data_IF_893156228813
#
_entry.id   IF_893156228813
#
_cell.length_a   1.000
_cell.length_b   1.000
_cell.length_c   1.000
_cell.angle_alpha   90.00
_cell.angle_beta   90.00
_cell.angle_gamma   90.00
#
_symmetry.space_group_name_H-M   'P 1'
#
loop_
_entity.id
_entity.type
_entity.pdbx_description
1 polymer ?
#
# COMPACT_ATOMS: atom_id res chain seq x y z
N UNK A 1 6.96 -10.98 1.95
CA UNK A 1 6.51 -9.67 2.48
C UNK A 1 6.38 -8.14 2.18
N UNK A 2 8.02 -7.43 2.54
CA UNK A 2 8.12 -6.02 2.08
C UNK A 2 7.70 -5.44 0.52
N UNK A 3 8.29 -6.47 0.17
CA UNK A 3 8.32 -6.64 -1.61
C UNK A 3 6.84 -6.49 -2.28
N UNK A 4 6.66 -6.76 -1.56
CA UNK A 4 4.57 -6.80 -1.90
C UNK A 4 3.76 -5.13 -1.73
N UNK A 5 4.53 -5.04 -0.25
CA UNK A 5 3.89 -3.91 0.29
C UNK A 5 4.14 -2.55 -0.34
N UNK A 6 6.11 -2.67 -0.45
CA UNK A 6 6.45 -1.45 -1.44
C UNK A 6 5.46 -1.51 -2.70
N UNK A 7 5.55 -2.40 -3.76
CA UNK A 7 5.09 -2.47 -4.98
C UNK A 7 3.36 -2.15 -5.10
N UNK A 8 2.82 -3.39 -3.61
CA UNK A 8 1.42 -2.39 -3.52
C UNK A 8 1.18 -1.19 -3.29
N UNK A 9 1.82 -0.30 -2.45
CA UNK A 9 1.91 1.26 -1.93
C UNK A 9 2.00 2.18 -2.99
N UNK A 10 3.28 1.36 -3.95
CA UNK A 10 2.84 2.54 -5.03
C UNK A 10 1.85 2.22 -5.84
N UNK A 11 1.66 0.99 -6.53
CA UNK A 11 0.64 1.24 -7.29
C UNK A 11 -0.34 1.88 -6.74
N UNK A 12 -1.23 1.71 -5.53
CA UNK A 12 -2.25 2.56 -4.82
C UNK A 12 -1.97 4.12 -4.72
N UNK A 13 -1.24 4.37 -4.70
CA UNK A 13 -0.47 5.82 -4.96
C UNK A 13 -0.32 6.49 -6.39
N UNK A 14 0.13 5.67 -7.27
CA UNK A 14 -0.12 5.83 -8.79
C UNK A 14 -1.81 5.88 -9.34
N UNK A 15 -2.39 5.27 -8.63
CA UNK A 15 -3.42 5.20 -9.09
C UNK A 15 -4.66 6.57 -8.72
N UNK A 16 -3.87 6.64 -7.03
CA UNK A 16 -4.63 8.13 -6.24
C UNK A 16 -4.46 9.09 -7.51
N UNK A 17 -3.01 9.16 -8.11
CA UNK A 17 -2.62 10.47 -8.68
C UNK A 17 -3.07 10.33 -10.22
N UNK A 18 -3.73 9.35 -10.68
CA UNK A 18 -4.37 9.23 -11.87
C UNK A 18 -5.90 9.72 -11.68
N UNK A 19 -6.21 10.06 -10.31
CA UNK A 19 -8.21 10.38 -9.89
C UNK A 19 -7.54 11.73 -10.16
N UNK A 20 -6.89 12.71 -10.42
CA UNK A 20 -6.95 13.67 -10.86
C UNK A 20 -7.48 13.89 -11.90
N UNK A 21 -8.38 15.17 -12.07
CA UNK A 21 -9.52 15.18 -13.39
C UNK A 21 -8.63 16.21 -14.63
N UNK A 22 -8.14 15.50 -15.17
CA UNK A 22 -7.43 15.79 -15.93
C UNK A 22 -7.67 15.10 -17.26
N UNK A 23 -7.73 15.06 -18.60
CA UNK A 23 -8.24 13.99 -19.64
C UNK A 23 -6.63 12.82 -19.56
N UNK A 24 -6.37 12.24 -19.00
CA UNK A 24 -5.30 11.08 -18.85
C UNK A 24 -5.61 10.14 -20.15
N UNK A 25 -4.79 9.90 -21.29
CA UNK A 25 -4.79 9.39 -21.84
C UNK A 25 -4.78 7.58 -21.41
N UNK A 26 -5.48 6.98 -22.38
CA UNK A 26 -5.79 5.59 -22.33
C UNK A 26 -4.22 4.54 -21.29
N UNK A 27 -3.63 5.37 -22.18
CA UNK A 27 -1.71 4.57 -21.41
C UNK A 27 -1.57 4.66 -20.30
N UNK A 28 -1.92 5.49 -19.63
CA UNK A 28 -1.44 5.91 -18.14
C UNK A 28 -2.19 5.01 -17.04
N UNK A 29 -3.62 4.52 -17.81
CA UNK A 29 -3.99 3.66 -17.04
C UNK A 29 -3.73 1.80 -17.30
N UNK A 30 -3.40 1.78 -18.22
CA UNK A 30 -2.40 0.30 -18.35
C UNK A 30 -1.52 0.18 -17.82
N UNK A 31 -0.46 1.20 -17.37
CA UNK A 31 0.46 1.33 -16.96
C UNK A 31 0.13 1.19 -15.22
N UNK A 32 -0.98 1.00 -14.83
CA UNK A 32 -1.15 0.95 -13.58
C UNK A 32 -1.94 -1.17 -13.52
N UNK A 33 -1.03 -2.04 -12.77
CA UNK A 33 -0.92 -3.51 -12.97
C UNK A 33 -2.11 -3.81 -12.03
N UNK A 34 -2.75 -2.98 -11.25
CA UNK A 34 -3.59 -3.49 -10.29
C UNK A 34 -4.84 -2.20 -9.99
N UNK A 35 -5.42 -1.41 -11.13
CA UNK A 35 -6.89 -1.37 -10.86
C UNK A 35 -7.64 -2.35 -10.49
N UNK A 36 -8.16 -2.79 -9.13
CA UNK A 36 -8.61 -3.57 -8.82
C UNK A 36 -10.15 -3.11 -9.95
N UNK A 37 -11.29 -4.06 -10.18
CA UNK A 37 -11.96 -4.09 -11.19
C UNK A 37 -13.36 -3.36 -10.53
N UNK A 38 -12.81 -1.85 -10.77
CA UNK A 38 -13.57 -1.15 -10.02
C UNK A 38 -14.38 -0.32 -10.59
N UNK A 39 -13.77 0.08 -11.82
CA UNK A 39 -13.37 1.28 -12.68
C UNK A 39 -14.65 0.56 -13.66
N UNK A 40 -14.59 -0.57 -13.97
CA UNK A 40 -14.63 -1.09 -15.45
C UNK A 40 -15.75 -2.48 -15.24
N UNK A 41 -16.25 -2.32 -13.40
CA UNK A 41 -17.78 -3.48 -13.38
C UNK A 41 -18.71 -2.81 -14.11
N UNK A 42 -18.72 -1.98 -14.58
CA UNK A 42 -19.92 -1.33 -15.74
C UNK A 42 -20.73 -2.81 -16.91
N UNK A 43 -19.32 -3.33 -17.51
CA UNK A 43 -19.41 -4.12 -17.75
C UNK A 43 -20.43 -5.76 -17.63
N UNK A 44 -20.05 -5.84 -16.48
CA UNK A 44 -21.44 -7.17 -16.07
C UNK A 44 -22.53 -6.95 -15.89
N UNK A 45 -23.84 -5.65 -15.78
CA UNK A 45 -24.93 -5.77 -15.86
C UNK A 45 -25.37 -4.67 -16.59
N UNK A 46 -25.38 -5.08 -18.24
CA UNK A 46 -26.45 -3.55 -18.90
C UNK A 46 -27.08 -3.12 -18.90
N UNK A 47 -27.75 -3.54 -17.69
CA UNK A 47 -28.99 -3.23 -17.60
C UNK A 47 -29.60 -2.43 -16.71
N UNK A 48 -29.38 -0.95 -17.55
CA UNK A 48 -29.38 0.08 -16.94
C UNK A 48 -30.43 0.52 -15.61
N UNK A 49 -29.25 0.08 -14.61
CA UNK A 49 -30.56 0.15 -13.02
C UNK A 49 -29.54 0.64 -11.96
N UNK A 50 -29.61 1.94 -12.11
CA UNK A 50 -28.24 2.41 -10.70
C UNK A 50 -28.35 1.93 -9.52
N UNK A 51 -29.37 0.29 -8.91
CA UNK A 51 -29.44 -0.57 -8.38
C UNK A 51 -28.27 -1.19 -8.50
N UNK A 52 -27.20 -1.42 -9.86
CA UNK A 52 -26.19 -2.38 -9.48
C UNK A 52 -25.01 -1.77 -8.92
N UNK A 53 -25.28 -0.30 -9.33
CA UNK A 53 -23.84 0.42 -8.57
C UNK A 53 -23.81 0.45 -7.22
N UNK A 54 -25.12 0.88 -6.70
CA UNK A 54 -25.29 0.74 -5.26
C UNK A 54 -24.81 -0.79 -4.78
N UNK A 55 -25.91 -2.13 -5.16
CA UNK A 55 -25.34 -3.36 -4.50
C UNK A 55 -23.76 -3.28 -4.50
N UNK A 56 -23.57 -3.25 -5.59
CA UNK A 56 -21.38 -3.12 -6.12
C UNK A 56 -20.96 -2.49 -4.50
N UNK A 57 -21.14 -1.47 -4.39
CA UNK A 57 -21.02 -0.56 -3.23
C UNK A 57 -20.90 -1.45 -2.06
N UNK A 58 -22.04 -1.86 -1.67
CA UNK A 58 -21.93 -3.16 -0.68
C UNK A 58 -21.50 -4.21 -0.63
N UNK A 59 -21.29 -4.62 -1.94
CA UNK A 59 -20.93 -6.05 -1.95
C UNK A 59 -18.93 -5.35 -1.49
N UNK A 60 -18.67 -4.40 -2.34
CA UNK A 60 -16.93 -3.89 -1.95
C UNK A 60 -16.86 -4.21 -0.44
N UNK A 61 -17.86 -3.29 0.60
CA UNK A 61 -17.78 -3.12 1.66
C UNK A 61 -17.84 -4.51 2.44
N UNK A 62 -18.92 -4.75 2.11
CA UNK A 62 -19.41 -6.00 2.82
C UNK A 62 -18.49 -7.87 3.23
N UNK A 63 -18.75 -7.57 1.99
CA UNK A 63 -18.04 -9.32 1.50
C UNK A 63 -16.38 -9.44 1.66
N UNK A 64 -15.30 -8.43 2.03
CA UNK A 64 -14.01 -8.18 2.72
C UNK A 64 -14.28 -8.20 4.02
N UNK A 65 -15.14 -7.31 4.79
CA UNK A 65 -14.95 -7.72 6.49
C UNK A 65 -16.32 -8.79 6.44
N UNK A 66 -16.64 -9.67 5.90
CA UNK A 66 -16.80 -10.64 6.18
C UNK A 66 -15.67 -11.70 6.54
N UNK A 67 -15.25 -11.66 5.00
CA UNK A 67 -13.87 -12.52 5.29
C UNK A 67 -12.82 -12.37 6.75
N UNK A 68 -12.93 -11.13 6.84
CA UNK A 68 -11.88 -10.12 8.12
C UNK A 68 -12.35 -11.12 9.36
N UNK A 69 -14.19 -11.11 9.13
CA UNK A 69 -14.73 -11.30 10.28
C UNK A 69 -14.28 -13.05 10.25
N UNK A 70 -14.56 -13.84 9.49
CA UNK A 70 -13.89 -15.33 9.69
C UNK A 70 -12.62 -15.44 9.80
N UNK A 71 -11.83 -14.84 9.03
CA UNK A 71 -10.54 -15.24 9.45
C UNK A 71 -9.91 -14.69 10.81
N UNK A 72 -11.10 -13.52 11.60
CA UNK A 72 -11.09 -13.30 12.71
C UNK A 72 -11.52 -14.12 13.98
N UNK A 73 -12.29 -14.67 13.68
CA UNK A 73 -12.88 -15.99 14.17
C UNK A 73 -11.90 -17.34 14.53
N UNK A 74 -11.48 -17.81 12.94
CA UNK A 74 -10.82 -18.87 12.79
C UNK A 74 -9.39 -19.13 13.58
N UNK A 75 -8.86 -17.44 13.56
CA UNK A 75 -7.91 -16.96 14.90
C UNK A 75 -7.94 -17.11 16.13
N UNK A 76 -8.97 -16.68 16.47
CA UNK A 76 -9.52 -16.79 18.23
C UNK A 76 -9.61 -18.27 18.50
N UNK A 77 -10.29 -19.02 17.98
CA UNK A 77 -10.44 -20.38 18.03
C UNK A 77 -8.65 -20.96 17.68
N UNK A 78 -7.82 -20.37 16.95
CA UNK A 78 -6.48 -21.07 16.92
C UNK A 78 -5.78 -21.07 18.63
N UNK A 79 -5.02 -22.38 18.81
CA UNK A 79 -3.74 -22.31 20.13
C UNK A 79 -3.23 -21.40 20.23
N UNK A 80 -3.00 -20.31 21.24
CA UNK A 80 -1.73 -19.08 21.36
C UNK A 80 -0.59 -19.99 21.21
N UNK A 81 0.32 -19.35 20.72
CA UNK A 81 1.57 -19.45 20.28
C UNK A 81 1.59 -20.57 18.70
N UNK A 82 0.86 -20.91 17.92
CA UNK A 82 0.52 -21.53 17.49
C UNK A 82 0.95 -20.75 16.09
N UNK A 83 2.31 -21.21 14.86
CA UNK A 83 2.76 -20.58 13.97
C UNK A 83 1.46 -20.65 12.81
N UNK A 84 0.27 -21.25 13.29
CA UNK A 84 -0.85 -21.02 12.70
C UNK A 84 -1.55 -19.86 12.69
N UNK A 85 -1.64 -19.49 14.04
CA UNK A 85 -2.20 -18.39 14.38
C UNK A 85 -1.24 -17.47 14.06
N UNK A 86 -0.13 -17.46 13.91
CA UNK A 86 0.98 -16.27 14.09
C UNK A 86 0.45 -15.78 12.29
N UNK A 87 0.77 -17.17 11.30
CA UNK A 87 0.21 -16.84 9.94
C UNK A 87 -0.77 -16.27 9.40
N UNK A 88 -2.05 -16.68 10.12
CA UNK A 88 -3.63 -16.21 9.59
C UNK A 88 -3.12 -14.75 10.29
N UNK A 89 -3.32 -14.14 11.34
CA UNK A 89 -2.74 -12.83 11.93
C UNK A 89 -2.03 -12.34 11.26
N UNK A 90 -1.19 -12.72 10.64
CA UNK A 90 -0.36 -11.47 9.55
C UNK A 90 -0.91 -11.54 8.12
N UNK A 91 -1.63 -12.61 7.82
CA UNK A 91 -2.29 -12.47 6.65
C UNK A 91 -3.57 -11.82 6.63
N UNK A 92 -4.37 -11.58 7.72
CA UNK A 92 -5.35 -11.23 7.84
C UNK A 92 -5.38 -9.06 7.70
N UNK A 93 -3.71 -8.73 8.89
CA UNK A 93 -3.20 -7.47 8.58
C UNK A 93 -2.89 -6.96 7.39
N UNK A 94 -2.28 -7.46 6.64
CA UNK A 94 -1.56 -7.46 4.82
C UNK A 94 -3.01 -7.30 4.19
N UNK A 95 -3.93 -8.14 4.19
CA UNK A 95 -5.15 -8.10 3.54
C UNK A 95 -5.87 -6.55 4.08
N UNK A 96 -6.07 -6.64 4.92
CA UNK A 96 -6.77 -5.33 5.67
C UNK A 96 -5.86 -4.54 5.04
N UNK A 97 -4.60 -4.30 5.40
CA UNK A 97 -3.83 -2.87 4.73
C UNK A 97 -3.90 -2.80 3.19
N UNK A 98 -4.62 -3.87 2.11
CA UNK A 98 -4.39 -3.94 0.98
C UNK A 98 -6.01 -3.18 0.75
N UNK A 99 -6.73 -3.59 1.12
CA UNK A 99 -8.21 -3.44 1.05
C UNK A 99 -8.74 -1.74 1.77
N UNK A 100 -7.82 -1.06 2.23
CA UNK A 100 -7.72 0.06 2.95
C UNK A 100 -8.18 1.23 2.32
N UNK A 101 -7.32 1.13 0.84
CA UNK A 101 -7.23 2.05 -0.19
C UNK A 101 -8.28 2.06 -0.99
N UNK A 102 -8.51 0.55 -1.53
CA UNK A 102 -9.78 0.58 -2.15
C UNK A 102 -11.30 0.91 -1.57
N UNK A 103 -11.47 0.60 0.07
CA UNK A 103 -12.59 1.12 -0.07
C UNK A 103 -12.60 2.62 0.43
N UNK A 104 -12.00 3.18 0.73
CA UNK A 104 -11.78 4.59 0.40
C UNK A 104 -12.07 5.01 -0.83
N UNK A 105 -11.25 4.73 -1.93
CA UNK A 105 -11.91 5.37 -3.19
C UNK A 105 -13.00 4.94 -3.16
N UNK A 106 -13.33 3.92 -3.35
CA UNK A 106 -15.17 3.72 -3.59
C UNK A 106 -15.75 4.43 -3.18
N UNK A 107 -15.67 4.72 -1.82
CA UNK A 107 -16.63 5.77 -0.76
C UNK A 107 -16.51 7.32 -1.49
N UNK A 108 -14.95 7.50 -1.80
CA UNK A 108 -15.22 8.74 -2.70
C UNK A 108 -15.70 8.76 -4.35
N UNK A 109 -15.95 7.76 -4.71
CA UNK A 109 -16.56 7.67 -6.24
C UNK A 109 -17.90 7.80 -5.76
N UNK A 110 -18.78 7.50 -4.63
CA UNK A 110 -20.10 7.72 -4.87
C UNK A 110 -20.55 9.23 -4.52
N UNK A 111 -19.55 10.25 -4.31
CA UNK A 111 -20.01 11.71 -4.40
C UNK A 111 -18.98 12.26 -5.66
N UNK A 112 -18.40 11.60 -6.42
CA UNK A 112 -18.07 12.02 -7.74
C UNK A 112 -19.17 12.17 -9.13
N UNK A 113 -19.59 13.26 -8.91
CA UNK A 113 -20.46 13.68 -9.93
C UNK A 113 -20.21 14.93 -10.43
N UNK A 114 -20.85 14.61 -12.01
CA UNK A 114 -21.23 15.48 -13.46
C UNK A 114 -22.39 16.35 -13.34
N UNK A 115 -22.33 17.42 -13.83
CA UNK A 115 -23.50 17.75 -14.39
C UNK A 115 -23.79 18.13 -15.44
N UNK A 116 -25.15 17.99 -15.99
CA UNK A 116 -25.47 17.53 -17.03
C UNK A 116 -26.60 18.87 -16.95
N UNK A 117 -26.19 19.70 -18.61
CA UNK A 117 -26.66 21.15 -18.64
C UNK A 117 -27.87 20.68 -19.62
N UNK A 118 -28.11 19.70 -19.90
CA UNK A 118 -29.67 19.44 -20.94
C UNK A 118 -30.91 18.94 -19.56
N UNK A 119 -30.35 18.07 -18.70
CA UNK A 119 -31.54 17.76 -17.82
C UNK A 119 -31.41 19.12 -16.64
N UNK A 120 -32.76 19.61 -16.93
CA UNK A 120 -32.86 20.48 -15.45
C UNK A 120 -34.07 19.60 -14.53
N UNK A 121 -33.76 20.11 -13.31
CA UNK A 121 -34.70 19.98 -12.23
C UNK A 121 -36.03 20.95 -12.27
N UNK A 122 -36.56 20.67 -11.85
CA UNK A 122 -38.26 21.41 -11.47
C UNK A 122 -37.52 23.22 -10.91
N UNK A 123 -36.72 23.63 -10.36
CA UNK A 123 -36.43 24.70 -10.09
C UNK A 123 -35.38 25.14 -11.28
N UNK A 124 -35.17 24.86 -12.53
CA UNK A 124 -34.58 25.17 -13.46
C UNK A 124 -32.76 24.83 -13.23
N UNK A 125 -31.91 24.15 -12.26
CA UNK A 125 -31.15 23.77 -12.18
C UNK A 125 -30.59 22.64 -12.70
N UNK A 126 -28.99 23.05 -13.08
CA UNK A 126 -28.63 21.46 -14.03
C UNK A 126 -28.52 20.48 -12.76
N UNK A 127 -29.14 18.76 -13.56
CA UNK A 127 -28.96 17.90 -12.61
C UNK A 127 -27.56 17.26 -12.79
N UNK A 128 -27.47 16.10 -11.76
CA UNK A 128 -26.11 15.77 -11.50
C UNK A 128 -26.00 14.70 -11.38
N UNK A 129 -25.58 13.98 -12.38
CA UNK A 129 -25.63 12.22 -12.15
C UNK A 129 -23.69 12.13 -11.88
N UNK A 130 -23.51 10.68 -11.36
CA UNK A 130 -22.44 10.22 -10.80
C UNK A 130 -21.69 9.75 -12.39
N UNK A 131 -20.48 10.31 -11.97
CA UNK A 131 -19.50 9.54 -13.41
C UNK A 131 -19.32 8.08 -13.48
N UNK A 132 -19.55 7.50 -12.07
CA UNK A 132 -19.04 5.87 -12.12
C UNK A 132 -20.66 5.45 -12.84
N UNK A 133 -21.67 6.10 -12.75
CA UNK A 133 -22.83 5.35 -13.38
C UNK A 133 -23.81 6.97 -13.69
N UNK A 134 -23.77 6.91 -14.49
CA UNK A 134 -24.70 8.10 -15.90
C UNK A 134 -26.17 8.18 -15.50
N UNK A 135 -26.68 6.96 -15.39
CA UNK A 135 -27.82 6.52 -14.94
C UNK A 135 -28.31 6.87 -13.52
N UNK A 136 -27.89 7.28 -12.47
CA UNK A 136 -28.03 7.55 -10.81
C UNK A 136 -28.00 9.27 -11.00
N UNK A 137 -28.90 9.95 -10.59
CA UNK A 137 -28.95 10.96 -10.15
C UNK A 137 -28.39 11.01 -8.47
N UNK A 138 -27.54 12.23 -8.52
CA UNK A 138 -26.57 12.41 -6.96
C UNK A 138 -27.39 12.94 -6.26
N UNK A 139 -28.55 13.57 -6.33
CA UNK A 139 -30.14 13.69 -5.59
C UNK A 139 -30.91 13.14 -5.70
N UNK A 140 -31.22 11.49 -5.76
CA UNK A 140 -32.41 11.04 -6.61
C UNK A 140 -33.64 10.99 -5.39
N UNK A 141 -34.53 11.04 -5.87
CA UNK A 141 -35.84 10.92 -5.35
C UNK A 141 -36.52 9.60 -5.27
N UNK A 142 -37.87 9.54 -4.48
CA UNK A 142 -38.66 8.01 -4.26
C UNK A 142 -37.40 7.13 -3.31
N UNK A 143 -37.70 5.77 -3.99
CA UNK A 143 -36.46 4.76 -3.04
C UNK A 143 -35.41 4.77 -3.48
N UNK A 144 -34.93 5.11 -4.56
CA UNK A 144 -33.23 5.45 -4.58
C UNK A 144 -32.77 6.54 -3.47
N UNK A 145 -33.60 7.71 -3.13
CA UNK A 145 -32.99 8.39 -2.31
C UNK A 145 -32.84 7.41 -0.53
N UNK A 146 -33.50 6.59 -0.43
CA UNK A 146 -33.31 5.83 0.95
C UNK A 146 -31.79 5.11 0.85
N UNK A 147 -31.84 5.14 -0.57
CA UNK A 147 -30.31 3.85 -1.07
C UNK A 147 -29.46 5.10 -1.14
N UNK A 148 -29.14 5.98 -1.33
CA UNK A 148 -28.55 7.15 -0.98
C UNK A 148 -28.24 7.20 0.10
N UNK A 149 -29.26 7.63 1.24
CA UNK A 149 -28.97 7.72 2.77
C UNK A 149 -28.20 6.61 3.24
N UNK A 150 -28.59 5.11 2.65
CA UNK A 150 -27.85 4.27 3.20
C UNK A 150 -26.10 4.44 3.14
N UNK A 151 -26.00 4.43 1.61
CA UNK A 151 -24.31 4.65 1.52
C UNK A 151 -24.09 6.11 2.27
N UNK A 152 -24.57 7.50 2.65
CA UNK A 152 -24.23 8.03 2.93
C UNK A 152 -23.69 7.66 4.57
N UNK A 153 -24.55 7.15 5.57
CA UNK A 153 -24.41 6.62 6.39
C UNK A 153 -23.24 5.53 6.71
N UNK A 154 -22.97 5.05 5.40
CA UNK A 154 -21.92 3.77 5.33
C UNK A 154 -20.57 4.37 5.41
N UNK A 155 -20.56 5.54 3.92
CA UNK A 155 -19.31 5.81 3.79
C UNK A 155 -18.74 6.40 5.84
N UNK A 156 -19.91 7.18 5.81
CA UNK A 156 -19.42 7.55 7.47
C UNK A 156 -19.08 7.08 8.23
N UNK A 157 -19.45 6.10 8.32
CA UNK A 157 -18.41 4.83 9.17
C UNK A 157 -17.67 4.04 8.40
N UNK A 158 -17.19 4.30 6.82
CA UNK A 158 -16.36 4.13 6.78
C UNK A 158 -14.78 4.84 7.23
N UNK A 159 -15.07 6.04 6.51
CA UNK A 159 -14.40 7.46 6.93
C UNK A 159 -13.63 7.16 8.13
N UNK A 160 -14.62 7.21 9.69
CA UNK A 160 -14.39 7.38 10.86
C UNK A 160 -13.87 5.95 11.22
N UNK A 161 -13.88 4.30 10.92
CA UNK A 161 -13.65 3.74 11.47
C UNK A 161 -12.20 2.99 10.46
N UNK A 162 -12.44 2.91 9.43
CA UNK A 162 -11.32 2.68 8.56
C UNK A 162 -10.76 3.64 8.04
N UNK A 163 -11.11 4.62 8.07
CA UNK A 163 -9.98 5.67 7.38
C UNK A 163 -9.57 6.34 9.12
N UNK A 164 -9.99 6.71 9.87
CA UNK A 164 -9.00 7.11 11.11
C UNK A 164 -9.04 6.33 11.94
N UNK A 165 -10.00 5.56 12.16
CA UNK A 165 -9.67 4.24 13.49
C UNK A 165 -8.58 3.46 13.29
N UNK A 166 -8.14 2.66 11.90
CA UNK A 166 -7.66 1.50 11.75
C UNK A 166 -6.16 2.06 11.73
N UNK A 167 -5.60 3.43 11.19
CA UNK A 167 -4.27 4.21 11.43
C UNK A 167 -3.87 3.94 12.81
N UNK A 168 -5.53 4.52 13.59
CA UNK A 168 -4.99 5.22 14.83
C UNK A 168 -4.65 3.61 15.98
N UNK A 169 -5.74 2.79 15.45
CA UNK A 169 -5.94 1.27 16.14
C UNK A 169 -4.03 1.08 15.95
N UNK A 170 -3.57 1.04 14.95
CA UNK A 170 -2.67 0.19 14.36
C UNK A 170 -1.33 1.21 15.06
N UNK A 171 -1.17 2.27 15.21
CA UNK A 171 -0.57 3.49 16.00
C UNK A 171 -0.42 3.04 17.52
N UNK A 172 -1.65 3.21 18.10
CA UNK A 172 -1.61 2.70 19.57
C UNK A 172 -1.07 1.33 20.34
N UNK A 173 -1.45 0.25 19.46
CA UNK A 173 -0.77 -1.05 19.51
C UNK A 173 0.41 -1.33 18.91
N UNK A 174 1.31 -0.13 18.20
CA UNK A 174 2.52 -0.43 18.00
C UNK A 174 3.44 0.24 19.07
N UNK A 175 2.79 1.44 19.33
CA UNK A 175 3.39 2.09 20.70
C UNK A 175 2.89 1.40 21.90
N UNK A 176 1.75 0.79 22.22
CA UNK A 176 1.84 0.27 23.47
C UNK A 176 2.62 -1.13 23.27
N UNK A 177 3.37 -1.96 22.44
CA UNK A 177 4.32 -3.22 22.12
C UNK A 177 5.56 -2.40 22.53
N UNK A 178 6.31 -0.77 21.71
CA UNK A 178 7.22 -0.50 22.10
C UNK A 178 7.07 0.05 23.68
N UNK A 179 6.69 0.34 23.91
CA UNK A 179 6.65 0.75 25.93
C UNK A 179 6.67 -0.61 26.33
N UNK A 180 6.01 -1.69 26.08
CA UNK A 180 6.25 -2.97 26.95
C UNK A 180 7.68 -3.54 26.59
N UNK A 181 8.72 -3.14 25.67
CA UNK A 181 9.49 -4.13 24.94
C UNK A 181 9.22 -5.57 24.57
N UNK A 182 8.12 -5.09 23.85
CA UNK A 182 7.68 -6.36 23.18
C UNK A 182 7.53 -6.46 21.45
N UNK A 183 8.58 -5.66 21.24
CA UNK A 183 8.48 -5.22 19.55
C UNK A 183 9.15 -6.79 18.56
N UNK A 184 9.12 -7.84 19.24
CA UNK A 184 9.88 -9.07 18.94
C UNK A 184 8.60 -9.59 17.04
N UNK A 185 10.03 -10.54 16.72
CA UNK A 185 9.47 -10.79 15.24
C UNK A 185 8.74 -11.91 15.35
N UNK A 186 7.89 -12.48 16.97
CA UNK A 186 7.90 -13.83 16.76
C UNK A 186 5.64 -13.37 17.75
N UNK A 187 5.40 -11.65 17.25
CA UNK A 187 4.19 -11.19 17.27
C UNK A 187 3.34 -11.22 16.09
N UNK A 188 2.14 -11.51 16.65
CA UNK A 188 1.42 -11.53 15.47
C UNK A 188 1.16 -10.33 14.84
N UNK A 189 1.86 -9.16 14.99
CA UNK A 189 1.91 -7.82 14.90
C UNK A 189 3.28 -7.28 14.10
N UNK A 190 4.12 -8.28 13.65
CA UNK A 190 5.51 -7.91 13.36
C UNK A 190 5.65 -8.03 12.27
N UNK A 191 4.33 -8.19 11.17
CA UNK A 191 4.42 -8.00 9.73
C UNK A 191 4.03 -6.53 9.75
N UNK A 192 3.73 -5.24 10.68
CA UNK A 192 3.55 -4.28 10.82
C UNK A 192 4.76 -3.41 10.92
N UNK A 193 6.08 -4.05 11.97
CA UNK A 193 6.79 -3.17 12.26
C UNK A 193 8.50 -3.99 11.82
N UNK A 194 8.44 -5.21 11.45
CA UNK A 194 9.50 -6.18 11.54
C UNK A 194 10.45 -5.30 10.46
N UNK A 195 10.45 -4.77 9.43
CA UNK A 195 11.23 -4.19 8.35
C UNK A 195 11.32 -3.03 8.79
N UNK A 196 10.58 -2.10 9.95
CA UNK A 196 10.87 -1.08 10.44
C UNK A 196 12.29 -0.59 11.33
N UNK A 197 12.55 0.63 11.73
CA UNK A 197 14.24 0.87 12.51
C UNK A 197 12.92 0.67 13.99
N UNK A 198 13.49 0.66 15.00
CA UNK A 198 13.03 1.14 16.30
C UNK A 198 12.32 2.29 16.73
N UNK A 199 12.83 3.05 16.27
CA UNK A 199 12.73 4.75 15.95
C UNK A 199 11.49 4.83 15.58
N UNK A 200 11.04 4.50 14.16
CA UNK A 200 10.02 4.85 13.22
C UNK A 200 9.19 3.32 12.87
N UNK A 201 8.34 2.56 13.99
CA UNK A 201 7.84 1.55 13.87
C UNK A 201 6.19 1.77 13.01
N UNK A 202 5.94 2.78 13.09
CA UNK A 202 4.60 3.41 12.31
C UNK A 202 4.68 3.94 11.32
N UNK A 203 5.43 3.16 10.44
CA UNK A 203 5.31 3.87 8.80
C UNK A 203 4.40 3.57 8.24
N UNK A 204 3.79 2.11 8.59
CA UNK A 204 2.62 1.98 8.11
C UNK A 204 1.47 2.84 8.47
N UNK A 205 1.47 3.41 8.73
CA UNK A 205 0.46 4.26 9.81
C UNK A 205 0.56 5.53 8.80
N UNK A 206 1.89 5.96 8.13
CA UNK A 206 2.15 6.93 7.77
C UNK A 206 1.65 6.86 6.25
N UNK A 207 1.95 5.87 5.59
CA UNK A 207 1.72 5.26 4.14
C UNK A 207 -0.39 5.56 4.41
N UNK A 208 -0.40 5.08 5.41
CA UNK A 208 -2.39 5.09 5.24
C UNK A 208 -2.89 6.26 5.22
N UNK A 209 -2.12 7.03 6.35
CA UNK A 209 -2.68 8.62 6.35
C UNK A 209 -2.70 9.58 5.09
N UNK A 210 -1.54 8.92 4.72
CA UNK A 210 -0.63 9.67 3.16
C UNK A 210 -1.97 9.48 1.90
N UNK A 211 -2.62 7.84 1.80
CA UNK A 211 -3.21 7.95 1.24
C UNK A 211 -4.75 8.32 0.98
N UNK A 212 -5.08 7.86 2.47
CA UNK A 212 -6.57 8.76 2.90
C UNK A 212 -6.35 10.50 2.23
N UNK A 213 -5.15 11.34 2.83
CA UNK A 213 -4.77 12.67 2.58
C UNK A 213 -5.53 12.80 0.85
N UNK A 214 -4.68 11.98 0.24
CA UNK A 214 -4.76 12.12 -1.12
C UNK A 214 -6.18 12.01 -1.98
N UNK A 215 -7.06 10.62 -1.04
CA UNK A 215 -8.18 10.64 -1.70
C UNK A 215 -9.12 11.31 -0.83
N UNK A 216 -8.87 11.86 -0.08
CA UNK A 216 -10.03 12.92 0.91
C UNK A 216 -9.66 14.11 -0.64
N UNK A 217 -8.55 14.59 -0.23
CA UNK A 217 -8.07 15.76 -1.93
C UNK A 217 -9.29 15.52 -3.60
N UNK A 218 -8.92 14.42 -3.92
CA UNK A 218 -9.76 14.10 -5.27
C UNK A 218 -11.17 14.12 -5.11
N UNK A 219 -11.52 13.54 -3.39
CA UNK A 219 -13.06 13.71 -3.39
C UNK A 219 -13.94 15.07 -3.49
N UNK A 220 -12.94 15.82 -2.55
CA UNK A 220 -13.32 17.26 -1.95
C UNK A 220 -13.39 18.23 -3.29
N UNK A 221 -12.22 18.11 -4.03
CA UNK A 221 -12.01 19.26 -4.60
C UNK A 221 -11.94 18.84 -6.31
N UNK A 222 -12.56 17.88 -6.43
CA UNK A 222 -13.17 17.48 -7.81
C UNK A 222 -13.44 18.36 -9.11
N UNK A 223 -13.80 19.58 -8.79
CA UNK A 223 -14.17 20.57 -9.45
C UNK A 223 -12.65 21.34 -10.01
N UNK A 224 -12.05 21.39 -9.10
CA UNK A 224 -10.56 21.94 -9.09
C UNK A 224 -9.45 21.17 -9.50
N UNK A 225 -8.57 20.66 -10.52
CA UNK A 225 -8.30 19.77 -10.78
C UNK A 225 -6.52 20.47 -10.63
N UNK A 226 -6.46 21.64 -10.98
CA UNK A 226 -5.17 22.35 -9.98
C UNK A 226 -4.62 21.90 -9.26
N UNK A 227 -5.93 22.55 -8.15
CA UNK A 227 -6.26 22.40 -6.40
C UNK A 227 -5.45 20.74 -5.81
N UNK A 228 -6.07 19.83 -7.01
CA UNK A 228 -6.06 18.39 -6.45
C UNK A 228 -4.48 17.92 -6.86
N UNK A 229 -3.70 18.43 -8.08
CA UNK A 229 -2.57 18.51 -7.91
C UNK A 229 -1.66 19.21 -7.65
N UNK A 230 -1.95 20.02 -7.31
CA UNK A 230 -1.11 20.64 -5.92
C UNK A 230 -0.97 19.98 -4.57
N UNK A 231 -2.12 19.46 -3.87
CA UNK A 231 -2.08 19.01 -2.66
C UNK A 231 -1.76 17.56 -2.74
N UNK A 232 -1.90 17.28 -3.89
CA UNK A 232 -0.89 15.53 -3.91
C UNK A 232 0.36 15.74 -4.35
N UNK A 233 0.66 17.11 -5.30
CA UNK A 233 2.07 17.12 -4.88
C UNK A 233 2.99 17.68 -3.32
N UNK A 234 2.34 18.47 -2.66
CA UNK A 234 2.83 18.36 -1.15
C UNK A 234 2.39 17.09 -0.24
N UNK A 235 1.62 16.59 -0.43
CA UNK A 235 1.42 15.46 0.65
C UNK A 235 2.57 14.16 0.24
N UNK A 236 2.77 14.36 -1.20
CA UNK A 236 3.63 13.52 -1.65
C UNK A 236 5.42 13.47 -1.16
N UNK A 237 5.53 15.16 -1.63
CA UNK A 237 7.04 15.72 -1.12
C UNK A 237 6.90 15.69 0.45
N UNK A 238 5.78 15.98 0.79
CA UNK A 238 6.09 15.96 2.83
C UNK A 238 6.70 14.24 3.18
N UNK A 239 6.37 13.74 2.45
CA UNK A 239 6.23 11.68 2.53
C UNK A 239 7.64 11.60 2.03
N UNK A 240 8.28 12.11 0.98
CA UNK A 240 9.57 11.94 0.65
C UNK A 240 10.68 12.49 1.54
N UNK A 241 10.06 14.06 2.02
CA UNK A 241 10.78 14.68 3.38
C UNK A 241 11.35 13.51 4.78
N UNK A 242 9.76 13.00 4.79
CA UNK A 242 9.80 12.19 6.25
C UNK A 242 10.66 10.94 6.13
N UNK A 243 10.46 10.51 4.47
CA UNK A 243 11.31 9.06 4.12
C UNK A 243 12.99 9.26 4.05
N UNK A 244 13.46 10.51 3.84
CA UNK A 244 14.46 10.78 3.52
C UNK A 244 15.26 11.06 4.71
N UNK A 245 14.46 11.91 5.71
CA UNK A 245 15.05 12.58 7.37
C UNK A 245 14.77 11.49 8.33
N UNK A 246 14.20 10.39 7.91
CA UNK A 246 13.79 9.33 8.69
C UNK A 246 14.68 7.82 8.96
N UNK A 247 15.02 7.85 7.65
CA UNK A 247 15.25 6.50 6.85
C UNK A 247 14.75 4.91 7.62
N UNK A 248 13.21 5.27 8.02
CA UNK A 248 12.53 4.23 8.89
C UNK A 248 12.95 2.61 8.65
N UNK A 249 13.85 2.22 7.72
CA UNK A 249 13.60 0.95 7.03
C UNK A 249 15.30 0.31 7.63
N UNK A 250 15.44 -1.14 8.44
CA UNK A 250 15.84 -1.76 8.32
C UNK A 250 16.99 -1.99 7.13
N UNK A 251 18.63 -2.03 7.97
CA UNK A 251 19.43 -1.73 6.85
C UNK A 251 18.92 -3.50 6.28
N UNK A 252 19.26 -3.33 4.61
CA UNK A 252 19.42 -4.15 3.97
C UNK A 252 20.16 -4.00 2.72
N UNK A 253 21.53 -4.63 2.57
CA UNK A 253 22.77 -3.96 2.14
C UNK A 253 21.70 -4.16 0.02
N UNK A 254 21.67 -3.43 -0.72
CA UNK A 254 21.36 -3.09 -1.96
C UNK A 254 22.80 -3.61 -2.69
N UNK A 255 22.62 -5.16 -3.61
CA UNK A 255 23.96 -5.32 -4.42
C UNK A 255 23.99 -4.90 -5.70
N UNK A 256 23.20 -3.93 -6.62
CA UNK A 256 23.31 -2.81 -7.51
C UNK A 256 24.21 -1.61 -7.11
N UNK A 257 23.54 -0.88 -6.03
CA UNK A 257 24.00 0.42 -5.73
C UNK A 257 24.65 0.14 -4.31
N UNK A 258 26.03 0.56 -4.53
CA UNK A 258 27.01 -0.31 -3.19
C UNK A 258 26.57 1.12 -2.13
N UNK A 259 26.73 0.08 -0.58
CA UNK A 259 26.23 1.37 0.65
C UNK A 259 24.70 1.66 0.53
N UNK A 260 24.08 1.59 -0.42
CA UNK A 260 22.58 2.00 -0.17
C UNK A 260 21.62 0.50 0.56
N UNK A 261 20.67 0.90 1.35
CA UNK A 261 19.47 0.26 1.73
C UNK A 261 18.58 -0.27 0.72
N UNK A 262 18.18 -1.80 0.30
CA UNK A 262 17.26 -2.09 -1.17
C UNK A 262 15.92 -1.32 -0.49
N UNK A 263 15.36 -1.63 0.67
CA UNK A 263 14.33 -1.26 0.67
C UNK A 263 14.01 0.23 0.89
N UNK A 264 14.75 1.03 1.44
CA UNK A 264 14.44 2.49 1.73
C UNK A 264 14.69 3.38 0.43
N UNK A 265 15.58 2.53 -0.29
CA UNK A 265 16.01 3.40 -2.25
C UNK A 265 14.70 2.73 -2.62
N UNK A 266 13.72 1.81 -2.50
CA UNK A 266 12.80 0.96 -3.39
C UNK A 266 11.59 2.06 -3.13
N UNK A 267 11.36 2.25 -1.57
CA UNK A 267 9.94 3.43 -1.05
C UNK A 267 10.57 4.88 -1.81
N UNK A 268 11.90 5.08 -1.08
CA UNK A 268 11.93 6.43 -1.87
C UNK A 268 11.91 6.29 -3.39
N UNK A 269 12.61 5.95 -4.45
CA UNK A 269 12.17 5.88 -5.80
C UNK A 269 10.63 5.45 -6.21
N UNK A 270 9.58 4.89 -5.33
CA UNK A 270 8.55 4.99 -5.41
C UNK A 270 7.73 6.34 -5.25
N UNK A 271 7.70 6.39 -4.15
CA UNK A 271 7.60 8.06 -3.15
C UNK A 271 8.54 9.10 -4.68
N UNK A 272 9.17 9.49 -5.17
CA UNK A 272 9.77 9.93 -5.91
C UNK A 272 8.98 9.61 -7.51
N UNK A 273 8.69 8.89 -7.97
CA UNK A 273 7.68 8.52 -9.08
C UNK A 273 6.67 9.10 -8.62
N UNK A 274 5.78 8.67 -7.89
CA UNK A 274 4.27 9.13 -7.32
C UNK A 274 4.62 10.60 -7.45
N UNK A 275 5.79 11.34 -7.12
CA UNK A 275 5.74 13.01 -6.98
C UNK A 275 5.72 13.35 -8.15
N UNK A 276 6.35 12.76 -8.99
CA UNK A 276 6.81 13.19 -10.37
C UNK A 276 5.31 12.83 -11.28
N UNK A 277 4.31 12.17 -10.84
CA UNK A 277 3.33 11.47 -11.59
C UNK A 277 2.27 12.71 -11.27
N UNK A 278 2.69 13.52 -9.65
CA UNK A 278 1.80 14.52 -9.14
C UNK A 278 2.23 15.71 -10.03
N UNK A 279 3.53 15.93 -10.14
CA UNK A 279 4.06 17.44 -10.84
C UNK A 279 3.41 17.10 -12.71
N UNK A 280 2.93 15.74 -13.45
CA UNK A 280 2.84 15.88 -14.51
C UNK A 280 1.52 15.79 -14.73
N UNK A 281 0.50 15.84 -13.76
CA UNK A 281 -0.60 16.02 -13.27
C UNK A 281 -1.00 17.83 -13.13
N UNK A 282 0.02 18.25 -12.88
CA UNK A 282 -0.04 19.68 -12.38
C UNK A 282 0.16 20.34 -13.54
N UNK A 283 1.00 19.89 -14.44
CA UNK A 283 1.04 20.40 -15.95
C UNK A 283 0.48 20.18 -16.61
N UNK A 284 -0.47 19.04 -16.69
CA UNK A 284 -1.72 18.47 -17.55
C UNK A 284 -2.75 19.72 -16.71
N UNK A 285 -3.01 19.51 -15.81
CA UNK A 285 -4.14 20.74 -15.25
C UNK A 285 -4.13 21.81 -15.63
N UNK A 286 -2.62 22.44 -16.54
CA UNK A 286 -2.50 23.69 -16.37
C UNK A 286 -2.84 23.72 -18.27
N UNK A 287 -2.03 22.72 -18.78
CA UNK A 287 -1.69 22.79 -20.44
C UNK A 287 -2.22 21.66 -20.84
N UNK A 288 -3.66 21.08 -21.47
CA UNK A 288 -4.86 20.52 -22.17
C UNK A 288 -4.20 20.10 -23.08
N UNK A 289 -3.22 20.83 -24.39
CA UNK A 289 -2.69 20.44 -25.47
C UNK A 289 -1.68 19.19 -24.88
N UNK A 290 -1.29 19.21 -23.95
CA UNK A 290 0.12 18.36 -23.75
C UNK A 290 -0.59 17.39 -22.64
N UNK A 291 -1.47 17.16 -22.42
CA UNK A 291 -2.11 16.24 -21.62
C UNK A 291 -1.73 14.61 -22.08
N UNK A 292 -1.51 14.27 -23.62
CA UNK A 292 -1.39 13.06 -24.34
C UNK A 292 -0.07 12.62 -24.30
N UNK A 293 1.27 13.60 -24.29
CA UNK A 293 2.75 13.09 -23.99
C UNK A 293 2.63 13.47 -22.68
N UNK A 294 2.10 13.79 -21.54
CA UNK A 294 2.13 13.56 -20.57
C UNK A 294 2.15 12.66 -20.01
N UNK A 295 0.66 11.76 -19.91
CA UNK A 295 0.55 10.87 -19.87
C UNK A 295 1.11 9.49 -20.40
N UNK A 296 1.64 9.80 -21.62
CA UNK A 296 3.18 8.53 -22.36
C UNK A 296 3.25 8.84 -21.11
N UNK A 297 4.37 9.68 -20.48
CA UNK A 297 5.20 10.41 -20.27
C UNK A 297 4.94 9.69 -18.82
N UNK A 298 3.72 9.73 -17.96
CA UNK A 298 4.05 9.07 -16.59
C UNK A 298 3.63 6.95 -16.99
N UNK A 299 3.18 7.28 -17.93
CA UNK A 299 3.14 5.44 -18.23
C UNK A 299 4.74 4.54 -18.03
N UNK A 300 5.48 5.38 -19.57
CA UNK A 300 6.74 5.04 -19.39
C UNK A 300 7.64 4.71 -17.83
N UNK A 301 7.21 5.96 -17.12
CA UNK A 301 8.13 6.43 -15.57
C UNK A 301 7.57 5.22 -14.71
N UNK A 302 6.06 5.10 -14.69
CA UNK A 302 5.67 3.69 -13.86
C UNK A 302 6.01 2.57 -14.67
N UNK A 303 6.12 1.92 -15.53
CA UNK A 303 6.67 1.05 -15.95
C UNK A 303 7.87 0.77 -15.57
N UNK A 304 9.01 1.46 -15.99
CA UNK A 304 10.55 1.44 -16.19
C UNK A 304 10.74 1.64 -14.57
N UNK A 305 9.71 1.86 -13.11
CA UNK A 305 9.93 1.99 -12.33
C UNK A 305 9.55 0.32 -11.79
N UNK A 306 8.76 -0.02 -12.08
CA UNK A 306 7.49 -1.56 -12.37
C UNK A 306 9.01 -2.70 -12.62
N UNK A 307 9.45 -2.55 -13.88
CA UNK A 307 10.29 -3.60 -14.08
C UNK A 307 11.92 -3.07 -13.42
N UNK A 308 12.37 -2.31 -13.39
CA UNK A 308 13.63 -1.96 -12.44
C UNK A 308 13.34 -2.61 -10.99
N UNK A 309 12.23 -2.23 -10.69
CA UNK A 309 11.96 -3.30 -9.16
C UNK A 309 11.78 -4.83 -9.49
N UNK A 310 11.22 -4.52 -10.16
CA UNK A 310 11.26 -6.25 -10.13
C UNK A 310 13.14 -6.73 -10.82
N UNK A 311 13.84 -6.47 -11.99
CA UNK A 311 14.89 -6.66 -12.30
C UNK A 311 15.48 -6.85 -10.80
N UNK A 312 16.28 -5.66 -9.96
CA UNK A 312 16.53 -5.42 -8.90
C UNK A 312 16.95 -6.45 -8.08
N UNK A 313 15.28 -6.53 -7.82
CA UNK A 313 14.91 -7.28 -6.57
C UNK A 313 15.19 -9.30 -7.29
N UNK A 314 15.29 -9.16 -8.56
CA UNK A 314 15.52 -10.60 -9.18
C UNK A 314 17.27 -11.00 -8.83
N UNK A 315 17.95 -9.88 -9.05
CA UNK A 315 19.44 -9.99 -9.02
C UNK A 315 19.93 -10.26 -7.40
N UNK A 316 19.34 -9.57 -6.76
CA UNK A 316 19.28 -9.14 -5.30
C UNK A 316 18.84 -10.92 -4.76
N UNK A 317 18.32 -11.39 -5.22
CA UNK A 317 17.46 -12.97 -5.32
C UNK A 317 18.59 -13.99 -5.29
N UNK A 318 18.84 -14.07 -6.66
CA UNK A 318 20.12 -14.63 -7.02
C UNK A 318 21.02 -14.59 -5.93
N UNK A 319 21.89 -13.37 -5.68
CA UNK A 319 22.89 -13.68 -5.26
C UNK A 319 22.68 -13.78 -4.04
N UNK A 320 21.72 -13.40 -3.62
CA UNK A 320 21.14 -13.90 -2.06
C UNK A 320 21.44 -15.56 -1.54
N UNK A 321 21.19 -16.19 -2.68
CA UNK A 321 20.95 -17.87 -3.17
C UNK A 321 22.23 -18.15 -3.27
N UNK A 322 23.17 -17.63 -3.63
CA UNK A 322 24.58 -18.16 -4.11
C UNK A 322 25.25 -17.80 -3.05
N UNK A 323 25.29 -17.06 -2.04
CA UNK A 323 25.70 -16.45 -0.92
C UNK A 323 26.05 -17.62 0.12
N UNK A 324 24.48 -17.59 0.08
CA UNK A 324 23.46 -19.12 1.20
C UNK A 324 24.34 -20.25 1.00
N UNK A 325 24.31 -20.93 -0.56
CA UNK A 325 24.86 -21.62 -1.03
C UNK A 325 26.34 -21.98 -1.18
N UNK A 326 27.26 -21.01 -0.92
CA UNK A 326 28.74 -21.10 -0.33
C UNK A 326 28.71 -21.24 1.15
N UNK A 327 28.36 -20.41 1.63
CA UNK A 327 28.18 -20.85 2.83
C UNK A 327 27.86 -21.99 3.18
N UNK A 328 26.91 -22.35 2.93
CA UNK A 328 26.79 -24.26 3.36
C UNK A 328 27.96 -25.00 2.18
N UNK A 329 28.54 -24.68 1.71
CA UNK A 329 29.77 -25.07 1.09
C UNK A 329 30.73 -25.24 2.26
N UNK A 330 31.33 -24.36 2.76
CA UNK A 330 32.16 -23.87 3.46
C UNK A 330 31.97 -24.56 4.73
N UNK A 331 30.85 -24.80 5.07
CA UNK A 331 30.20 -25.32 6.24
C UNK A 331 30.52 -26.89 6.09
N UNK A 332 30.17 -27.66 5.07
CA UNK A 332 30.26 -28.70 4.75
C UNK A 332 31.98 -29.21 5.04
N UNK A 333 32.79 -28.28 4.37
CA UNK A 333 34.49 -28.41 4.00
C UNK A 333 34.80 -28.38 5.72
N UNK A 334 34.71 -27.48 6.51
CA UNK A 334 35.03 -27.55 8.01
C UNK A 334 34.71 -28.41 8.32
N UNK A 335 33.53 -29.74 8.33
CA UNK A 335 33.05 -30.52 8.85
C UNK A 335 33.62 -31.41 8.90
N UNK A 336 34.33 -31.67 7.63
CA UNK A 336 35.67 -32.97 6.70
C UNK A 336 36.84 -32.28 7.33
N UNK A 337 37.21 -31.36 8.06
CA UNK A 337 38.51 -31.41 8.35
C UNK A 337 38.59 -31.68 9.70
N UNK A 338 37.82 -31.71 10.82
CA UNK A 338 38.14 -31.79 12.30
C UNK A 338 37.58 -33.40 11.84
N UNK A 339 38.50 -34.42 12.00
CA UNK A 339 38.16 -35.73 12.59
C UNK A 339 37.53 -35.97 13.83
N UNK A 340 36.73 -36.98 13.33
CA UNK A 340 35.99 -38.05 14.41
C UNK A 340 35.27 -36.97 15.96
N UNK A 341 34.19 -36.82 15.53
CA UNK A 341 33.04 -36.81 16.46
C UNK A 341 31.92 -36.77 16.10
N UNK A 342 31.23 -37.98 16.58
CA UNK A 342 29.36 -37.97 16.55
C UNK A 342 29.10 -37.20 15.48
N UNK A 343 28.13 -37.74 14.36
CA UNK A 343 27.05 -36.68 13.41
C UNK A 343 26.17 -36.46 14.23
N UNK A 344 25.91 -35.13 14.84
CA UNK A 344 25.04 -34.24 14.95
C UNK A 344 23.70 -34.84 14.07
N UNK A 345 22.56 -34.92 14.92
CA UNK A 345 21.35 -35.16 14.34
C UNK A 345 20.54 -33.96 13.57
N UNK A 346 19.84 -33.88 12.41
CA UNK A 346 19.46 -32.82 11.71
C UNK A 346 18.81 -31.32 12.32
N UNK A 347 18.10 -31.75 13.40
CA UNK A 347 17.69 -30.93 14.49
C UNK A 347 18.87 -30.12 15.43
N UNK A 348 20.22 -30.25 15.10
CA UNK A 348 21.32 -29.60 15.97
C UNK A 348 21.94 -29.14 14.75
N UNK A 349 21.80 -29.74 13.44
CA UNK A 349 22.27 -28.98 12.60
C UNK A 349 21.53 -27.28 12.12
N UNK A 350 20.20 -27.65 12.35
CA UNK A 350 19.42 -26.34 11.88
C UNK A 350 19.83 -25.83 12.98
N UNK A 351 19.82 -26.12 14.49
CA UNK A 351 20.16 -25.38 15.60
C UNK A 351 21.82 -24.44 15.63
N UNK A 352 22.75 -24.90 15.34
CA UNK A 352 23.80 -24.68 14.63
C UNK A 352 23.43 -23.13 13.24
N UNK A 353 22.73 -23.75 12.67
CA UNK A 353 22.75 -22.95 11.66
C UNK A 353 22.17 -21.63 12.15
N UNK A 354 21.33 -21.55 13.31
CA UNK A 354 20.49 -20.45 13.43
C UNK A 354 20.95 -19.89 14.41
N UNK A 355 21.47 -20.30 15.32
CA UNK A 355 23.27 -19.77 15.93
C UNK A 355 23.92 -18.71 15.28
N UNK A 356 24.25 -19.55 14.41
CA UNK A 356 25.37 -18.94 13.07
C UNK A 356 24.65 -17.97 12.31
N UNK A 357 23.72 -17.86 12.06
CA UNK A 357 22.72 -16.80 11.63
C UNK A 357 22.52 -15.45 12.52
N UNK A 358 22.27 -15.67 13.39
CA UNK A 358 22.01 -14.80 14.55
C UNK A 358 23.59 -14.10 15.40
N UNK A 359 24.44 -14.96 15.14
CA UNK A 359 25.81 -14.05 15.51
C UNK A 359 26.45 -13.40 14.26
N UNK A 360 25.91 -13.77 12.83
CA UNK A 360 26.15 -13.01 11.90
C UNK A 360 25.42 -11.63 11.74
N UNK A 361 24.19 -11.88 12.00
CA UNK A 361 23.40 -10.58 12.42
C UNK A 361 23.67 -9.31 13.71
N UNK A 362 23.56 -9.92 14.74
CA UNK A 362 24.66 -9.38 15.86
C UNK A 362 25.98 -8.75 15.36
N UNK A 363 26.73 -9.25 14.30
CA UNK A 363 28.21 -8.76 14.37
C UNK A 363 27.81 -7.67 13.14
N UNK A 364 26.38 -7.55 12.51
CA UNK A 364 26.13 -6.50 11.26
C UNK A 364 25.48 -5.50 12.17
N UNK A 365 24.46 -5.95 13.26
CA UNK A 365 23.83 -5.02 14.11
C UNK A 365 25.05 -4.33 14.82
N UNK A 366 26.45 -4.79 15.60
CA UNK A 366 27.34 -4.02 16.31
C UNK A 366 28.17 -2.97 15.41
N UNK A 367 28.80 -3.76 13.91
CA UNK A 367 28.76 -3.11 13.31
C UNK A 367 28.20 -1.69 12.31
N UNK A 368 26.80 -1.69 12.45
CA UNK A 368 25.97 -0.96 12.22
C UNK A 368 26.17 0.25 13.37
N UNK A 369 26.09 -0.11 14.60
CA UNK A 369 25.83 0.91 15.55
C UNK A 369 27.32 1.37 15.75
N UNK A 370 28.52 1.00 15.76
CA UNK A 370 29.63 1.83 15.28
C UNK A 370 29.70 2.36 14.29
N UNK A 371 28.81 2.47 12.88
CA UNK A 371 29.03 3.56 11.81
C UNK A 371 28.49 4.39 12.95
N UNK A 372 26.73 4.10 13.40
CA UNK A 372 26.05 5.16 13.38
C UNK A 372 26.97 6.09 14.82
N UNK A 373 27.23 5.48 15.37
CA UNK A 373 28.13 6.82 16.28
C UNK A 373 29.47 7.34 15.84
N UNK A 374 29.93 7.01 14.52
CA UNK A 374 30.77 8.29 13.76
C UNK A 374 30.41 9.00 12.61
N UNK A 375 29.15 8.86 12.81
CA UNK A 375 27.90 9.89 12.03
C UNK A 375 27.38 11.20 12.94
N UNK A 376 26.89 10.53 14.00
CA UNK A 376 26.59 11.81 14.48
C UNK A 376 28.35 12.21 15.82
#
# INVERSE_FOLDING_TARGET
MIRLKVLSTFFQTSEITTMIKISWPPIAFFAMPFKLPVSDAECFGSDGSGTLTYVSFFVYVWLPTLVFALMFLVISCSPRGSDRRQALSTSLIFLAMLWYTPVLQMVGSMYDCFEDLERLNDDGSPQHFLVADPDLNCNPSGIFKFWRNLIHINSLLIVVFVGLGFPAAIYYKVKQLKRNNKLTADSSFASLYQYYTPDMPFLEVVHMIRKALLILFMSTLATHPIAQAVLCFIVNAGFVAILWRTKPLIFLPCTLIKNQNLYLLSEVLGACVTLAGSFLALVGAVSQGAVNVLGTTFAVINISFTVLFFCGFHVDMLRSKEDKKSLLRRGSVASNTSGERLMPTSLDRKDSLKKKLDQSVKAAEEEWDNLSLRWA
#
